data_IF_732273423706
#
_entry.id   IF_732273423706
#
_cell.length_a   1.000
_cell.length_b   1.000
_cell.length_c   1.000
_cell.angle_alpha   90.00
_cell.angle_beta   90.00
_cell.angle_gamma   90.00
#
_symmetry.space_group_name_H-M   'P 1'
#
loop_
_entity.id
_entity.type
_entity.pdbx_description
1 polymer ?
#
# COMPACT_ATOMS: atom_id res chain seq x y z
N UNK A 1 -6.91 -10.16 15.68
CA UNK A 1 -6.47 -9.63 13.73
C UNK A 1 -5.27 -9.97 13.42
N UNK A 2 -5.15 -10.34 12.57
CA UNK A 2 -3.87 -10.63 11.74
C UNK A 2 -2.87 -9.43 11.92
N UNK A 3 -3.15 -7.89 11.36
CA UNK A 3 -2.60 -7.11 11.38
C UNK A 3 -2.29 -6.87 12.60
N UNK A 4 -2.54 -7.13 13.45
CA UNK A 4 -2.37 -6.50 15.15
C UNK A 4 -1.16 -7.47 15.39
N UNK A 5 -1.64 -8.90 15.50
CA UNK A 5 -0.71 -10.34 15.73
C UNK A 5 0.63 -10.09 15.04
N UNK A 6 0.83 -9.54 13.71
CA UNK A 6 2.08 -9.49 12.58
C UNK A 6 2.92 -8.53 13.76
N UNK A 7 2.55 -7.24 14.18
CA UNK A 7 2.99 -6.28 15.10
C UNK A 7 3.30 -6.90 16.69
N UNK A 8 2.59 -7.84 17.11
CA UNK A 8 2.96 -8.00 18.26
C UNK A 8 4.24 -8.94 18.23
N UNK A 9 4.99 -9.19 17.78
CA UNK A 9 6.55 -9.43 17.68
C UNK A 9 7.36 -8.51 17.62
N UNK A 10 6.68 -6.83 17.66
CA UNK A 10 7.88 -6.08 17.02
C UNK A 10 8.88 -6.51 15.84
N UNK A 11 8.43 -6.81 14.88
CA UNK A 11 9.36 -6.95 13.48
C UNK A 11 10.07 -5.47 13.28
N UNK A 12 11.46 -5.59 13.04
CA UNK A 12 12.03 -4.45 12.00
C UNK A 12 11.25 -4.61 10.32
N UNK A 13 10.97 -5.48 10.24
CA UNK A 13 11.02 -5.94 8.85
C UNK A 13 9.58 -6.50 8.66
N UNK A 14 7.97 -6.58 8.34
CA UNK A 14 7.20 -7.01 8.06
C UNK A 14 7.27 -6.95 6.47
N UNK A 15 6.88 -8.19 5.73
CA UNK A 15 6.38 -8.27 4.59
C UNK A 15 4.81 -8.77 4.90
N UNK A 16 4.36 -8.12 3.90
CA UNK A 16 2.50 -8.66 3.44
C UNK A 16 2.44 -8.85 2.04
N UNK A 17 1.61 -9.95 1.92
CA UNK A 17 1.43 -10.39 0.50
C UNK A 17 -0.07 -10.11 0.27
N UNK A 18 -0.20 -9.59 -0.28
CA UNK A 18 -2.07 -9.05 -0.51
C UNK A 18 -2.88 -9.50 0.26
N UNK A 19 -2.66 -8.67 1.71
CA UNK A 19 -3.17 -9.76 2.61
C UNK A 19 -4.45 -9.20 2.96
N UNK A 20 -5.46 -8.51 2.07
CA UNK A 20 -6.67 -8.00 2.20
C UNK A 20 -7.68 -8.14 0.61
N UNK A 21 -6.88 -9.01 -0.42
CA UNK A 21 -7.07 -9.55 -1.11
C UNK A 21 -8.91 -10.08 -1.48
N UNK A 22 -9.34 -10.46 -0.19
CA UNK A 22 -10.53 -11.36 -0.46
C UNK A 22 -11.93 -10.59 0.74
N UNK A 23 -11.55 -9.16 1.11
CA UNK A 23 -12.45 -9.02 1.92
C UNK A 23 -13.38 -7.72 1.21
N UNK A 24 -14.17 -7.36 1.82
CA UNK A 24 -15.23 -6.65 1.10
C UNK A 24 -14.59 -5.37 1.76
N UNK A 25 -15.00 -4.39 0.87
CA UNK A 25 -14.06 -2.32 1.06
C UNK A 25 -14.40 -2.25 1.82
N UNK A 26 -15.27 -2.37 2.48
CA UNK A 26 -15.54 -1.74 3.88
C UNK A 26 -14.36 -1.95 4.84
N UNK A 27 -14.48 -3.14 5.28
CA UNK A 27 -13.47 -3.73 6.05
C UNK A 27 -12.03 -3.58 5.81
N UNK A 28 -11.80 -3.84 4.06
CA UNK A 28 -10.32 -3.80 3.89
C UNK A 28 -9.98 -1.88 4.03
N UNK A 29 -10.62 -1.07 4.06
CA UNK A 29 -10.56 -0.14 4.13
C UNK A 29 -10.27 -0.02 6.28
N UNK A 30 -10.97 -0.13 6.91
CA UNK A 30 -10.79 -0.72 8.18
C UNK A 30 -9.31 -1.14 8.76
N UNK A 31 -9.68 -2.23 8.04
CA UNK A 31 -7.88 -3.39 8.30
C UNK A 31 -6.73 -1.88 7.83
N UNK A 32 -6.75 -1.30 6.52
CA UNK A 32 -5.40 -0.64 6.09
C UNK A 32 -5.49 0.41 7.14
N UNK A 33 -6.51 1.42 7.56
CA UNK A 33 -6.25 2.07 8.95
C UNK A 33 -5.39 1.79 9.80
N UNK A 34 -5.83 0.54 10.46
CA UNK A 34 -5.14 -0.15 11.19
C UNK A 34 -3.47 -0.42 11.54
N UNK A 35 -3.05 -0.93 9.67
CA UNK A 35 -2.18 -1.20 9.57
C UNK A 35 -1.21 0.13 9.49
N UNK A 36 -1.52 1.42 9.25
CA UNK A 36 -1.55 2.52 9.37
C UNK A 36 -0.74 3.02 10.96
N UNK A 37 -1.88 3.08 11.15
CA UNK A 37 -1.67 3.06 12.45
C UNK A 37 -0.68 2.46 13.58
N UNK A 38 -0.50 1.50 13.34
CA UNK A 38 0.61 0.64 13.77
C UNK A 38 2.19 0.74 13.42
N UNK A 39 1.57 0.76 12.32
CA UNK A 39 3.29 1.22 11.20
C UNK A 39 3.97 2.71 11.90
N UNK A 40 2.85 3.24 12.20
CA UNK A 40 3.83 4.96 12.79
C UNK A 40 4.11 4.57 13.98
N UNK A 41 2.79 3.99 14.76
CA UNK A 41 3.06 3.71 16.44
C UNK A 41 4.16 2.90 16.62
N UNK A 42 4.88 2.26 15.98
CA UNK A 42 5.82 0.58 16.28
C UNK A 42 7.19 0.90 15.19
N UNK A 43 6.94 2.08 14.29
CA UNK A 43 8.22 2.37 13.39
C UNK A 43 8.70 1.26 12.70
N UNK A 44 8.10 0.48 12.11
CA UNK A 44 8.52 -0.85 11.61
C UNK A 44 8.95 -0.53 10.14
N UNK A 45 9.54 -1.09 9.93
CA UNK A 45 9.23 -1.03 7.47
C UNK A 45 8.43 -2.19 7.28
N UNK A 46 7.45 -1.45 6.17
CA UNK A 46 6.41 -2.34 5.98
C UNK A 46 6.75 -2.20 4.48
N UNK A 47 6.89 -3.47 3.53
CA UNK A 47 6.69 -4.21 2.41
C UNK A 47 5.40 -4.73 2.29
N UNK A 48 4.23 -3.82 1.65
CA UNK A 48 3.04 -4.47 1.46
C UNK A 48 2.88 -4.57 -0.24
N UNK A 49 2.61 -6.05 -0.50
CA UNK A 49 1.91 -6.81 -2.14
C UNK A 49 1.14 -6.24 -2.06
N UNK A 50 0.35 -6.00 -3.70
CA UNK A 50 -1.14 -5.16 -3.98
C UNK A 50 -1.10 -5.54 -5.56
N UNK A 51 -1.91 -5.98 -5.91
CA UNK A 51 -2.21 -5.65 -7.60
C UNK A 51 -3.10 -4.68 -7.18
N UNK A 52 -3.50 -4.33 -6.41
CA UNK A 52 -5.22 -3.01 -6.50
C UNK A 52 -4.20 -1.54 -5.94
N UNK A 53 -4.33 -1.02 -7.06
CA UNK A 53 -3.89 0.38 -7.42
C UNK A 53 -4.43 1.38 -6.10
N UNK A 54 -5.27 1.12 -5.99
CA UNK A 54 -5.57 2.12 -5.07
C UNK A 54 -5.87 1.98 -3.59
N UNK A 55 -5.64 0.69 -3.38
CA UNK A 55 -5.03 0.20 -2.37
C UNK A 55 -3.51 0.48 -1.85
N UNK A 56 -2.89 0.42 -3.24
CA UNK A 56 -1.21 1.00 -2.65
C UNK A 56 -1.12 2.33 -2.40
N UNK A 57 -2.04 3.30 -3.05
CA UNK A 57 -2.14 4.73 -2.95
C UNK A 57 -2.10 4.91 -1.59
N UNK A 58 -3.42 4.16 -1.21
CA UNK A 58 -3.97 4.22 0.25
C UNK A 58 -3.15 4.10 0.99
N UNK A 59 -2.33 3.49 1.27
CA UNK A 59 -1.56 2.92 2.69
C UNK A 59 0.12 3.28 2.08
N UNK A 60 0.47 3.40 1.09
CA UNK A 60 2.17 3.45 1.15
C UNK A 60 2.28 4.83 0.95
N UNK A 61 3.93 4.95 1.57
CA UNK A 61 4.77 5.61 1.27
C UNK A 61 5.43 6.06 0.02
N UNK A 62 5.49 4.93 -0.68
CA UNK A 62 6.87 4.91 -1.91
C UNK A 62 6.04 3.91 -2.77
N UNK A 63 5.46 3.87 -4.07
CA UNK A 63 5.18 3.02 -4.36
C UNK A 63 6.18 1.64 -5.60
N UNK A 64 6.83 0.76 -5.75
CA UNK A 64 7.59 -0.02 -6.79
C UNK A 64 6.79 -0.80 -7.29
N UNK A 65 7.02 -0.02 -9.15
CA UNK A 65 6.21 -1.02 -9.81
C UNK A 65 7.00 -1.65 -10.54
N UNK A 66 6.66 -3.09 -10.63
CA UNK A 66 7.77 -4.60 -10.95
C UNK A 66 7.49 -4.50 -12.27
N UNK A 67 8.42 -4.87 -13.56
CA UNK A 67 8.26 -5.96 -14.62
C UNK A 67 7.65 -7.14 -14.47
N UNK A 68 7.10 -7.38 -15.73
CA UNK A 68 6.70 -8.77 -15.39
C UNK A 68 7.92 -10.01 -15.50
N UNK A 69 8.64 -9.85 -16.90
CA UNK A 69 9.78 -10.47 -16.88
C UNK A 69 10.98 -9.72 -17.56
N UNK A 70 12.22 -10.36 -17.52
CA UNK A 70 12.69 -10.60 -16.36
C UNK A 70 12.29 -9.55 -14.61
N UNK A 71 11.74 -10.19 -14.10
CA UNK A 71 10.73 -9.25 -12.65
C UNK A 71 11.82 -7.90 -11.88
N UNK A 72 11.98 -7.10 -12.49
CA UNK A 72 13.00 -5.71 -12.20
C UNK A 72 12.03 -4.60 -11.84
N UNK A 73 12.59 -3.66 -10.87
CA UNK A 73 12.40 -2.55 -10.47
C UNK A 73 11.94 -1.45 -11.71
N UNK A 74 10.68 -1.13 -11.90
CA UNK A 74 10.60 -0.39 -13.27
C UNK A 74 10.24 1.35 -13.40
N UNK A 75 9.82 1.47 -12.18
CA UNK A 75 9.55 3.02 -11.38
C UNK A 75 9.36 3.32 -10.06
N UNK A 76 9.29 4.29 -9.74
CA UNK A 76 9.49 4.07 -8.54
C UNK A 76 8.28 5.77 -8.22
N UNK A 77 7.01 5.63 -7.45
CA UNK A 77 6.20 6.46 -7.32
C UNK A 77 6.42 6.92 -5.60
N UNK A 78 6.52 8.50 -5.50
CA UNK A 78 6.16 8.54 -3.64
C UNK A 78 5.11 9.27 -3.67
N UNK A 79 4.49 8.87 -2.78
CA UNK A 79 3.07 9.31 -2.20
C UNK A 79 3.37 10.29 -1.21
N UNK A 80 3.26 11.56 -1.95
CA UNK A 80 3.21 12.54 -0.70
C UNK A 80 1.78 13.22 -0.57
N UNK A 81 1.03 12.70 0.01
CA UNK A 81 -0.09 13.13 0.31
C UNK A 81 -0.24 12.53 2.01
N UNK A 82 -0.73 13.84 2.74
CA UNK A 82 -1.05 13.66 4.20
C UNK A 82 -2.34 12.61 4.55
N UNK A 83 -2.19 11.70 5.94
CA UNK A 83 -2.81 10.66 5.98
C UNK A 83 -4.34 11.68 7.30
N UNK A 84 -5.17 11.49 7.65
CA UNK A 84 -6.15 10.32 6.54
C UNK A 84 -6.10 10.35 4.89
N UNK A 85 -5.78 9.53 4.08
CA UNK A 85 -5.96 9.43 2.56
C UNK A 85 -7.28 9.47 2.01
N UNK A 86 -8.21 10.39 1.38
CA UNK A 86 -9.51 10.24 0.85
C UNK A 86 -8.78 9.77 -0.61
N UNK A 87 -9.64 8.50 -1.11
CA UNK A 87 -10.12 8.45 -2.20
C UNK A 87 -10.62 9.23 -3.72
N UNK A 88 -11.49 10.37 -3.04
CA UNK A 88 -12.17 11.62 -3.43
C UNK A 88 -10.72 12.27 -3.86
N UNK A 89 -9.87 12.90 -3.07
CA UNK A 89 -9.07 13.55 -2.94
C UNK A 89 -8.54 13.79 -4.68
N UNK A 90 -8.62 14.78 -5.55
CA UNK A 90 -7.89 15.16 -6.82
C UNK A 90 -6.14 14.93 -6.55
N UNK A 91 -5.61 15.29 -5.56
CA UNK A 91 -4.43 14.48 -5.60
C UNK A 91 -4.03 12.99 -5.50
N UNK A 92 -4.82 12.24 -4.55
CA UNK A 92 -5.05 11.01 -4.39
C UNK A 92 -5.41 10.24 -6.20
N UNK A 93 -6.00 11.38 -6.43
CA UNK A 93 -6.98 10.24 -7.81
C UNK A 93 -5.45 10.59 -8.84
N UNK A 94 -4.63 11.81 -9.01
CA UNK A 94 -3.67 12.08 -9.80
C UNK A 94 -2.58 11.25 -9.59
N UNK A 95 -2.45 10.88 -8.29
CA UNK A 95 -1.25 9.84 -8.25
C UNK A 95 -1.74 8.68 -8.69
N UNK A 96 -3.13 8.15 -8.42
CA UNK A 96 -3.74 6.85 -8.84
C UNK A 96 -3.53 6.63 -10.70
N UNK A 97 -3.78 7.43 -10.85
CA UNK A 97 -3.58 7.60 -12.62
C UNK A 97 -2.23 7.73 -13.02
N UNK A 98 -1.22 8.22 -12.39
CA UNK A 98 -0.09 8.02 -12.62
C UNK A 98 0.60 6.27 -12.48
N UNK A 99 0.28 5.82 -11.35
CA UNK A 99 0.83 4.37 -11.42
C UNK A 99 -0.04 3.47 -12.21
N UNK A 100 -1.40 3.59 -12.35
CA UNK A 100 -2.13 2.88 -13.04
C UNK A 100 -1.12 3.06 -14.84
N UNK A 101 -1.26 4.00 -14.87
CA UNK A 101 -0.49 5.06 -16.30
C UNK A 101 0.83 3.44 -16.40
N UNK A 102 1.73 3.72 -15.70
CA UNK A 102 2.74 3.09 -15.55
C UNK A 102 2.66 1.64 -15.76
N UNK A 103 1.81 0.94 -15.00
CA UNK A 103 1.42 -0.43 -15.19
C UNK A 103 0.99 -0.77 -16.66
N UNK A 104 -0.28 0.03 -16.71
CA UNK A 104 -0.42 -0.21 -18.36
C UNK A 104 -0.47 -0.58 -19.26
N UNK A 105 0.99 0.36 -18.98
CA UNK A 105 2.30 0.48 -20.79
C UNK A 105 3.24 -0.51 -20.33
N UNK A 106 3.50 -1.46 -19.95
CA UNK A 106 4.39 -3.13 -20.19
C UNK A 106 3.72 -3.85 -20.80
#
# INVERSE_FOLDING_TARGET
MAVARAFAVDPDLLLMDEPYGQLDVKLRYYLEDELVRLWKALKSTVIFITHNVEEAVYVAERILILSNKPTTIKAEVKVDLPRPRSVIDPNFVAIRKQVTDLIRWW
#
